data_IF_550722648499
#
_entry.id   IF_550722648499
#
_cell.length_a   1.000
_cell.length_b   1.000
_cell.length_c   1.000
_cell.angle_alpha   90.00
_cell.angle_beta   90.00
_cell.angle_gamma   90.00
#
_symmetry.space_group_name_H-M   'P 1'
#
loop_
_entity.id
_entity.type
_entity.pdbx_description
1 polymer ?
#
# COMPACT_ATOMS: atom_id res chain seq x y z
N UNK A 1 27.94 -16.73 2.20
CA UNK A 1 29.25 -16.34 3.04
C UNK A 1 28.97 -14.96 3.58
N UNK A 2 28.16 -15.03 4.66
CA UNK A 2 27.25 -13.77 5.13
C UNK A 2 28.98 -12.52 5.86
N UNK A 3 28.79 -11.50 4.87
CA UNK A 3 29.72 -10.67 6.03
C UNK A 3 29.00 -10.17 6.88
N UNK A 4 29.79 -10.66 8.13
CA UNK A 4 29.25 -9.73 9.70
C UNK A 4 29.02 -8.55 9.82
N UNK A 5 28.07 -8.08 9.85
CA UNK A 5 27.46 -6.74 9.62
C UNK A 5 27.93 -5.97 11.20
N UNK A 6 28.95 -5.11 10.80
CA UNK A 6 29.50 -4.24 11.73
C UNK A 6 29.07 -3.16 12.36
N UNK A 7 27.89 -3.50 13.73
CA UNK A 7 27.39 -2.22 14.28
C UNK A 7 28.49 -1.66 14.95
N UNK A 8 27.89 -0.04 14.68
CA UNK A 8 28.33 0.78 15.09
C UNK A 8 27.81 1.15 16.53
N UNK A 9 27.67 2.44 16.88
CA UNK A 9 27.35 3.38 18.45
C UNK A 9 25.64 3.18 18.24
N UNK A 10 25.36 2.73 19.31
CA UNK A 10 23.82 2.62 19.93
C UNK A 10 23.12 4.17 19.66
N UNK A 11 22.46 4.55 18.41
CA UNK A 11 22.20 6.06 18.12
C UNK A 11 20.78 6.19 19.25
N UNK A 12 20.02 5.16 19.59
CA UNK A 12 19.09 5.41 20.21
C UNK A 12 18.07 4.29 20.85
N UNK A 13 17.48 4.45 22.33
CA UNK A 13 16.61 3.16 22.87
C UNK A 13 15.82 3.22 23.27
N UNK A 14 14.77 2.64 22.48
CA UNK A 14 13.58 2.92 23.05
C UNK A 14 13.02 2.00 24.13
N UNK A 15 11.57 1.63 24.51
CA UNK A 15 10.44 0.58 25.13
C UNK A 15 11.11 -0.64 24.64
N UNK A 16 10.83 -0.58 23.20
CA UNK A 16 10.64 -2.01 22.43
C UNK A 16 11.96 -2.06 21.64
N UNK A 17 12.71 -1.51 21.12
CA UNK A 17 14.15 -1.56 20.17
C UNK A 17 15.10 -0.29 20.59
N UNK A 18 16.04 -0.91 19.69
CA UNK A 18 17.10 -0.24 20.04
C UNK A 18 17.47 -0.10 18.71
N UNK A 19 18.44 1.46 18.40
CA UNK A 19 19.50 1.45 16.94
C UNK A 19 20.42 1.97 16.84
N UNK A 20 20.95 1.17 16.35
CA UNK A 20 22.57 1.44 16.00
C UNK A 20 22.74 1.54 14.63
N UNK A 21 23.90 2.42 14.27
CA UNK A 21 24.42 2.79 13.43
C UNK A 21 25.32 1.47 12.75
N UNK A 22 25.49 1.30 10.92
CA UNK A 22 26.10 0.29 10.20
C UNK A 22 28.10 1.01 9.95
N UNK A 23 28.79 0.66 10.22
CA UNK A 23 29.65 1.37 10.21
C UNK A 23 30.36 0.78 8.45
N UNK A 24 29.86 0.47 8.00
CA UNK A 24 30.28 -0.02 6.23
C UNK A 24 29.28 0.42 5.50
N UNK A 25 27.99 1.21 6.43
CA UNK A 25 26.42 1.51 5.23
C UNK A 25 26.52 2.20 5.94
N UNK A 26 27.12 3.73 5.23
CA UNK A 26 26.96 4.95 5.59
C UNK A 26 25.47 5.41 5.42
N UNK A 27 24.04 6.16 6.03
CA UNK A 27 23.09 6.41 6.32
C UNK A 27 21.78 5.51 6.56
N UNK A 28 22.93 4.15 6.78
CA UNK A 28 22.03 2.73 7.52
C UNK A 28 22.06 2.66 8.50
N UNK A 29 21.28 2.23 9.62
CA UNK A 29 20.79 1.89 10.80
C UNK A 29 20.33 0.72 10.85
N UNK A 30 20.76 -0.41 11.71
CA UNK A 30 19.76 -1.57 12.39
C UNK A 30 18.70 -1.15 13.43
N UNK A 31 17.93 -1.43 12.80
CA UNK A 31 16.74 -1.96 14.39
C UNK A 31 16.58 -3.22 15.19
N UNK A 32 16.75 -3.13 16.11
CA UNK A 32 16.58 -4.05 16.98
C UNK A 32 15.75 -4.68 17.90
N UNK A 33 14.69 -5.10 17.62
CA UNK A 33 13.61 -5.26 18.17
C UNK A 33 14.20 -6.47 20.00
N UNK A 34 13.24 -5.92 20.93
CA UNK A 34 13.34 -6.44 22.47
C UNK A 34 12.42 -7.15 22.67
N UNK A 35 12.30 -8.44 23.37
CA UNK A 35 11.61 -9.44 24.10
C UNK A 35 10.58 -8.55 25.15
N UNK A 36 9.76 -7.11 25.08
CA UNK A 36 9.36 -6.50 25.89
C UNK A 36 7.86 -5.60 25.10
N UNK A 37 6.91 -6.03 26.16
CA UNK A 37 5.83 -5.57 26.15
C UNK A 37 5.37 -4.21 27.04
N UNK A 38 4.87 -3.35 26.21
CA UNK A 38 4.78 -2.29 27.39
C UNK A 38 3.01 -1.61 27.19
N UNK A 39 2.76 -0.71 28.46
CA UNK A 39 1.60 -0.48 28.08
C UNK A 39 1.03 0.99 28.99
N UNK A 40 1.00 1.79 28.77
CA UNK A 40 0.16 3.31 29.91
C UNK A 40 1.72 4.13 29.97
N UNK A 41 2.49 3.90 28.76
CA UNK A 41 3.77 5.17 28.70
C UNK A 41 5.05 4.28 29.35
N UNK A 42 4.58 2.80 29.39
CA UNK A 42 5.75 2.01 30.20
C UNK A 42 5.33 1.88 31.85
N UNK A 43 4.27 2.32 32.66
CA UNK A 43 3.82 1.92 33.68
C UNK A 43 3.57 0.20 33.89
N UNK A 44 2.99 0.05 32.81
CA UNK A 44 2.53 -1.31 32.42
C UNK A 44 3.99 -1.87 32.00
N UNK A 45 4.56 -2.94 32.32
CA UNK A 45 5.82 -3.58 31.32
C UNK A 45 6.27 -4.99 31.69
N UNK A 46 6.10 -6.07 31.06
CA UNK A 46 6.74 -7.54 30.93
C UNK A 46 7.17 -8.10 29.91
N UNK A 47 7.80 -8.93 30.56
CA UNK A 47 8.96 -9.90 29.60
C UNK A 47 7.73 -10.61 28.43
N UNK A 48 7.74 -10.92 27.36
CA UNK A 48 7.38 -11.92 26.63
C UNK A 48 8.33 -12.02 25.84
N UNK A 49 9.31 -13.34 25.82
CA UNK A 49 9.71 -14.38 24.80
C UNK A 49 9.32 -14.70 24.00
N UNK A 50 10.15 -14.51 22.31
CA UNK A 50 9.85 -14.17 21.47
C UNK A 50 9.45 -13.12 20.44
N UNK A 51 8.82 -11.69 21.62
CA UNK A 51 7.95 -10.71 20.86
C UNK A 51 8.78 -10.04 20.19
N UNK A 52 10.32 -10.11 20.25
CA UNK A 52 10.81 -9.37 19.14
C UNK A 52 11.00 -10.31 17.92
N UNK A 53 11.26 -11.48 17.62
CA UNK A 53 11.03 -11.91 16.24
C UNK A 53 9.81 -11.72 16.00
N UNK A 54 8.42 -11.85 16.63
CA UNK A 54 7.12 -11.50 16.15
C UNK A 54 7.04 -10.43 15.59
N UNK A 55 7.42 -9.18 16.16
CA UNK A 55 7.41 -8.03 16.06
C UNK A 55 8.00 -7.70 14.94
N UNK A 56 9.47 -8.03 14.74
CA UNK A 56 10.48 -7.93 13.63
C UNK A 56 9.74 -8.58 12.60
N UNK A 57 9.44 -9.64 12.43
CA UNK A 57 8.76 -10.58 11.09
C UNK A 57 7.26 -9.94 10.89
N UNK A 58 6.47 -8.57 11.65
CA UNK A 58 5.20 -8.42 11.28
C UNK A 58 5.34 -7.14 10.31
N UNK A 59 6.40 -6.41 11.12
CA UNK A 59 6.87 -5.25 10.88
C UNK A 59 7.60 -5.11 9.24
N UNK A 60 8.55 -6.50 9.34
CA UNK A 60 9.28 -6.52 7.50
C UNK A 60 8.26 -6.76 6.59
N UNK A 61 7.57 -7.58 6.82
CA UNK A 61 5.49 -8.12 6.18
C UNK A 61 5.40 -7.19 5.52
N UNK A 62 4.84 -6.27 7.05
CA UNK A 62 4.05 -5.06 6.45
C UNK A 62 4.90 -4.17 5.78
N UNK A 63 6.02 -3.71 5.80
CA UNK A 63 6.96 -2.88 5.28
C UNK A 63 7.07 -3.34 3.87
N UNK A 64 7.48 -4.43 3.84
CA UNK A 64 7.40 -5.07 2.00
C UNK A 64 6.21 -5.08 1.47
N UNK A 65 5.46 -4.96 2.06
CA UNK A 65 3.41 -5.15 1.05
C UNK A 65 4.13 -3.68 0.54
N UNK A 66 4.27 -2.69 1.64
CA UNK A 66 3.67 -1.38 1.66
C UNK A 66 4.51 -0.92 0.32
N UNK A 67 6.06 -1.03 0.88
CA UNK A 67 7.45 -0.81 -0.47
C UNK A 67 7.13 -1.26 -2.08
N UNK A 68 6.52 -2.54 -2.03
CA UNK A 68 5.87 -3.38 -3.22
C UNK A 68 4.66 -2.50 -3.92
N UNK A 69 3.68 -1.83 -2.94
CA UNK A 69 2.70 -1.60 -3.49
C UNK A 69 3.26 0.14 -3.94
N UNK A 70 4.31 0.56 -3.59
CA UNK A 70 5.27 1.81 -4.03
C UNK A 70 5.26 3.17 -2.93
N UNK A 71 4.93 2.64 -1.55
CA UNK A 71 4.73 3.86 -0.49
C UNK A 71 6.22 3.88 -0.23
N UNK A 72 6.97 4.86 -0.33
CA UNK A 72 7.84 5.70 0.78
C UNK A 72 8.20 4.89 1.89
N UNK A 73 9.22 3.85 2.01
CA UNK A 73 9.23 3.00 3.42
C UNK A 73 10.76 3.67 4.22
N UNK A 74 11.13 3.46 5.36
CA UNK A 74 12.41 3.76 5.41
C UNK A 74 13.02 2.41 5.69
N UNK A 75 12.30 1.29 5.55
CA UNK A 75 12.78 0.31 5.33
C UNK A 75 13.19 -0.37 4.20
N UNK A 76 14.80 -1.08 4.28
CA UNK A 76 15.74 -1.48 3.03
C UNK A 76 15.63 -3.14 3.14
N UNK A 77 15.61 -4.17 4.14
CA UNK A 77 15.37 -5.42 3.85
C UNK A 77 15.38 -5.61 6.00
N UNK A 78 15.02 -7.21 5.77
CA UNK A 78 15.19 -7.88 7.27
C UNK A 78 16.45 -8.61 7.34
N UNK A 79 17.40 -8.35 8.28
CA UNK A 79 18.21 -8.64 8.65
C UNK A 79 18.54 -10.44 9.68
N UNK A 80 17.96 -10.23 10.58
CA UNK A 80 17.49 -11.55 11.21
C UNK A 80 16.18 -11.49 11.82
N UNK A 81 15.92 -12.71 12.64
CA UNK A 81 14.74 -12.66 13.10
C UNK A 81 14.24 -11.31 13.89
N UNK A 82 15.00 -10.98 14.70
CA UNK A 82 15.00 -9.97 15.35
C UNK A 82 15.47 -8.57 14.99
N UNK A 83 15.68 -8.32 14.01
CA UNK A 83 16.27 -7.00 13.61
C UNK A 83 15.93 -6.99 12.14
N UNK A 84 16.22 -5.74 11.43
CA UNK A 84 15.89 -5.13 10.21
C UNK A 84 16.54 -4.13 9.81
N UNK A 85 17.40 -3.83 8.52
CA UNK A 85 18.12 -2.54 8.19
C UNK A 85 17.12 -1.19 7.77
N UNK A 86 17.40 -0.46 8.21
CA UNK A 86 16.49 0.89 7.84
C UNK A 86 17.18 1.89 7.38
N UNK A 87 17.00 2.36 6.57
CA UNK A 87 17.50 4.44 6.07
C UNK A 87 17.78 5.26 7.66
N UNK A 88 18.78 5.82 7.65
CA UNK A 88 18.42 6.60 8.84
C UNK A 88 17.48 7.97 8.56
N UNK A 89 16.75 7.89 9.56
CA UNK A 89 16.03 9.03 9.81
C UNK A 89 15.87 9.94 10.90
N UNK A 90 15.61 11.11 11.04
CA UNK A 90 15.26 12.20 12.31
C UNK A 90 13.67 11.87 12.14
N UNK A 91 13.30 11.56 13.56
CA UNK A 91 12.21 10.70 13.63
C UNK A 91 11.14 12.29 13.91
N UNK A 92 10.11 12.46 13.36
CA UNK A 92 9.01 13.71 13.21
C UNK A 92 8.35 13.21 14.57
N UNK A 93 8.40 13.59 15.82
CA UNK A 93 7.57 13.43 16.74
C UNK A 93 6.16 13.72 16.82
N UNK A 94 5.44 12.99 15.87
CA UNK A 94 3.74 12.99 15.72
C UNK A 94 3.43 11.60 15.58
N UNK A 95 2.64 11.06 16.50
CA UNK A 95 1.79 9.79 15.91
C UNK A 95 0.40 9.57 15.42
N UNK A 96 0.76 9.55 13.93
CA UNK A 96 -0.20 9.28 13.06
C UNK A 96 -1.68 8.33 13.00
N UNK A 97 -2.81 9.05 13.78
CA UNK A 97 -3.39 8.01 13.80
C UNK A 97 -4.44 7.76 12.70
N UNK A 98 -5.20 6.91 12.75
CA UNK A 98 -6.20 6.60 11.33
C UNK A 98 -7.54 5.51 11.87
N UNK A 99 -8.35 5.67 11.45
CA UNK A 99 -9.92 5.28 12.33
C UNK A 99 -10.49 4.83 11.16
N UNK A 100 -10.88 3.88 11.04
CA UNK A 100 -12.25 2.87 10.27
C UNK A 100 -13.56 3.18 11.49
N UNK A 101 -13.10 2.90 12.64
CA UNK A 101 -14.34 2.36 13.67
C UNK A 101 -14.03 3.24 14.81
N UNK A 102 -14.81 3.89 15.25
CA UNK A 102 -14.94 4.56 16.42
C UNK A 102 -14.37 3.54 17.52
N UNK A 103 -13.58 3.32 18.46
CA UNK A 103 -13.12 2.76 19.90
C UNK A 103 -12.11 3.47 20.81
N UNK A 104 -11.79 2.48 21.83
CA UNK A 104 -10.61 3.71 22.42
C UNK A 104 -10.59 4.74 22.43
N UNK A 105 -9.45 5.29 22.70
CA UNK A 105 -9.13 6.70 23.00
C UNK A 105 -10.27 7.87 22.60
N UNK A 106 -10.73 7.47 21.00
CA UNK A 106 -11.99 8.21 20.44
C UNK A 106 -13.01 8.26 21.16
N UNK A 107 -14.03 7.54 21.54
CA UNK A 107 -14.49 7.20 22.82
C UNK A 107 -14.61 8.27 23.68
N UNK A 108 -13.81 8.32 24.21
CA UNK A 108 -13.57 8.88 26.05
C UNK A 108 -12.97 10.74 25.68
N UNK A 109 -12.87 10.82 24.18
CA UNK A 109 -13.02 12.11 23.94
C UNK A 109 -14.12 12.58 23.17
N UNK A 110 -14.70 11.57 22.85
CA UNK A 110 -16.13 12.36 22.05
C UNK A 110 -17.12 11.81 22.86
N UNK A 111 -17.48 12.11 24.14
CA UNK A 111 -19.13 11.00 24.64
C UNK A 111 -20.36 11.73 23.86
N UNK A 112 -20.87 10.49 24.32
CA UNK A 112 -22.05 10.40 22.94
C UNK A 112 -21.89 9.82 21.55
N UNK A 113 -20.85 9.53 21.50
CA UNK A 113 -20.37 8.60 19.96
C UNK A 113 -20.33 6.93 20.69
N UNK A 114 -21.27 6.21 20.05
CA UNK A 114 -21.48 4.66 20.35
C UNK A 114 -19.86 3.74 19.66
N UNK A 115 -19.49 3.29 19.94
CA UNK A 115 -18.40 2.08 19.74
C UNK A 115 -18.89 1.02 18.40
N UNK A 116 -18.15 1.28 17.40
CA UNK A 116 -18.68 0.94 16.35
C UNK A 116 -19.05 1.49 15.49
N UNK A 117 -19.29 2.72 15.47
CA UNK A 117 -19.17 3.86 14.54
C UNK A 117 -18.60 4.04 13.44
N UNK A 118 -18.64 3.92 12.54
CA UNK A 118 -17.93 3.44 11.43
C UNK A 118 -17.53 4.62 10.32
N UNK A 119 -16.26 5.66 10.36
CA UNK A 119 -16.02 6.55 9.78
C UNK A 119 -15.50 6.69 8.18
N UNK A 120 -16.14 7.56 7.25
CA UNK A 120 -16.37 7.36 5.82
C UNK A 120 -16.39 8.75 5.28
N UNK A 121 -15.25 9.31 5.18
CA UNK A 121 -13.78 9.09 5.05
C UNK A 121 -13.56 8.54 6.15
N UNK A 122 -12.12 8.01 6.83
CA UNK A 122 -11.38 7.65 7.23
C UNK A 122 -10.88 8.68 8.58
N UNK A 123 -10.73 8.65 9.42
CA UNK A 123 -11.09 9.77 10.28
C UNK A 123 -9.15 9.73 10.62
N UNK A 124 -8.58 11.00 10.75
CA UNK A 124 -7.42 11.13 10.92
C UNK A 124 -7.00 11.97 12.42
N UNK A 125 -5.90 11.88 12.83
CA UNK A 125 -5.92 12.54 14.53
C UNK A 125 -4.11 12.30 14.52
N UNK A 126 -4.06 13.27 14.89
CA UNK A 126 -2.18 13.40 15.39
C UNK A 126 -2.50 13.58 16.92
N UNK A 127 -1.29 13.10 17.53
CA UNK A 127 -0.85 13.36 18.85
C UNK A 127 0.92 13.86 18.94
N UNK A 128 1.34 14.26 20.21
CA UNK A 128 2.53 14.83 19.64
C UNK A 128 2.74 13.65 20.75
N UNK A 129 4.05 13.12 20.62
CA UNK A 129 5.15 12.53 21.58
C UNK A 129 5.60 13.16 22.93
N UNK A 130 4.74 12.69 23.46
CA UNK A 130 5.38 12.99 25.15
C UNK A 130 4.56 12.67 25.93
N UNK A 131 5.71 11.49 26.44
CA UNK A 131 5.41 10.65 27.57
C UNK A 131 5.14 10.98 29.43
N UNK A 132 5.65 12.25 29.15
CA UNK A 132 5.14 13.31 30.53
C UNK A 132 3.43 13.51 30.54
N UNK A 133 3.14 14.12 29.38
CA UNK A 133 1.90 14.10 29.30
C UNK A 133 0.83 13.57 28.64
N UNK A 134 1.25 12.36 28.36
CA UNK A 134 0.05 11.41 28.33
C UNK A 134 -0.06 11.38 26.18
N UNK A 135 1.07 11.58 25.57
CA UNK A 135 0.41 12.09 24.23
C UNK A 135 -0.35 13.13 23.80
N UNK A 136 -0.24 14.65 24.02
CA UNK A 136 -1.33 14.97 23.82
C UNK A 136 -2.01 15.46 21.96
N UNK A 137 -3.03 15.06 22.20
CA UNK A 137 -3.63 15.13 20.44
C UNK A 137 -3.69 16.64 20.21
N UNK A 138 -2.58 16.85 18.83
CA UNK A 138 -2.63 18.02 18.14
C UNK A 138 -3.75 18.50 17.14
N UNK A 139 -3.66 19.35 16.85
CA UNK A 139 -4.26 20.44 15.79
C UNK A 139 -3.38 20.27 14.78
N UNK A 140 -3.73 20.53 13.10
CA UNK A 140 -2.80 20.67 12.49
C UNK A 140 -1.55 21.86 12.75
N UNK A 141 -2.38 23.03 12.84
CA UNK A 141 -1.58 24.32 13.47
C UNK A 141 -1.10 24.64 14.32
N UNK A 142 -1.05 23.64 15.64
CA UNK A 142 -0.04 23.42 16.65
C UNK A 142 1.03 22.66 15.90
N UNK A 143 0.79 21.54 15.06
CA UNK A 143 2.08 21.22 14.05
C UNK A 143 2.98 21.88 13.40
N UNK A 144 2.40 22.78 12.83
CA UNK A 144 2.70 24.03 11.67
C UNK A 144 3.85 24.76 12.76
N UNK A 145 2.91 25.59 13.85
CA UNK A 145 3.24 27.01 14.96
C UNK A 145 4.70 25.88 16.08
N UNK A 146 4.67 24.72 15.62
CA UNK A 146 6.35 23.95 16.45
C UNK A 146 7.80 24.19 15.36
N UNK A 147 7.15 24.53 14.24
CA UNK A 147 8.77 25.20 13.39
C UNK A 147 9.39 23.50 13.20
N UNK A 148 9.19 22.55 13.30
CA UNK A 148 10.16 21.72 13.19
C UNK A 148 10.75 21.52 11.95
N UNK A 149 12.07 21.41 12.08
CA UNK A 149 13.26 21.63 11.13
C UNK A 149 13.91 19.96 10.98
N UNK A 150 13.71 18.83 10.17
CA UNK A 150 14.60 17.46 10.34
C UNK A 150 14.98 17.08 9.10
N UNK A 151 16.22 16.73 9.99
CA UNK A 151 17.39 16.85 8.78
C UNK A 151 18.04 17.82 7.29
N UNK A 152 17.24 19.33 8.00
CA UNK A 152 17.10 20.13 6.59
C UNK A 152 16.04 20.70 6.27
N UNK A 153 14.79 19.38 6.56
CA UNK A 153 13.69 19.67 6.04
C UNK A 153 12.78 20.10 6.83
N UNK A 154 12.28 21.96 6.91
CA UNK A 154 11.34 22.17 7.61
C UNK A 154 9.75 21.18 7.02
N UNK A 155 9.10 21.12 8.45
CA UNK A 155 8.00 20.54 8.27
C UNK A 155 6.60 21.76 8.14
N UNK A 156 6.58 22.26 6.86
CA UNK A 156 5.39 23.28 6.59
C UNK A 156 4.06 22.27 5.99
N UNK A 157 2.98 22.99 5.79
CA UNK A 157 1.78 22.53 5.14
C UNK A 157 2.05 21.18 4.27
N UNK A 158 3.06 21.44 3.26
CA UNK A 158 3.19 20.74 2.34
C UNK A 158 3.67 19.66 3.11
N UNK A 159 4.13 19.10 3.92
CA UNK A 159 4.82 17.90 4.23
C UNK A 159 3.94 17.33 5.22
N UNK A 160 2.85 18.39 6.00
CA UNK A 160 1.94 17.51 6.93
C UNK A 160 0.95 17.18 5.73
N UNK A 161 0.59 17.84 5.31
CA UNK A 161 -0.71 17.16 3.87
C UNK A 161 -0.11 16.07 3.29
N UNK A 162 1.49 15.70 2.82
CA UNK A 162 2.38 14.49 2.65
C UNK A 162 1.65 13.58 3.43
N UNK A 163 1.70 13.68 4.88
CA UNK A 163 1.88 12.68 5.86
C UNK A 163 0.11 12.17 6.14
N UNK A 164 -0.67 13.59 6.03
CA UNK A 164 -2.03 12.97 6.22
C UNK A 164 -2.66 12.02 5.23
N UNK A 165 -2.25 12.68 3.89
CA UNK A 165 -2.37 11.44 2.86
C UNK A 165 -1.73 10.41 2.94
N UNK A 166 -0.91 10.64 3.44
CA UNK A 166 -0.07 9.03 3.25
C UNK A 166 -0.26 7.77 4.32
N UNK A 167 -0.61 8.44 5.76
CA UNK A 167 -1.62 7.53 6.50
C UNK A 167 -2.33 7.26 6.17
N UNK A 168 -3.89 7.82 5.67
CA UNK A 168 -4.89 7.62 4.72
C UNK A 168 -4.46 6.08 4.07
N UNK A 169 -3.68 6.29 3.05
CA UNK A 169 -3.19 5.41 1.84
C UNK A 169 -2.50 4.01 2.46
N UNK A 170 -1.80 4.56 3.32
CA UNK A 170 -1.31 2.99 3.95
C UNK A 170 -2.00 2.35 4.95
N UNK A 171 -3.54 3.23 5.47
CA UNK A 171 -4.13 2.59 6.53
C UNK A 171 -4.93 1.75 5.00
N UNK A 172 -5.63 2.30 4.36
CA UNK A 172 -6.46 1.69 3.46
C UNK A 172 -5.95 0.50 2.40
N UNK A 173 -4.22 0.33 2.42
CA UNK A 173 -3.51 -0.68 1.69
C UNK A 173 -3.75 -1.96 3.02
N UNK A 174 -3.82 -1.42 4.08
CA UNK A 174 -3.33 -2.67 5.33
C UNK A 174 -5.17 -3.37 5.33
N UNK A 175 -5.84 -1.97 5.10
CA UNK A 175 -7.32 -2.98 5.39
C UNK A 175 -7.96 -3.50 4.82
N UNK A 176 -7.13 -3.66 3.39
CA UNK A 176 -7.89 -4.50 2.03
C UNK A 176 -6.76 -5.81 2.26
N UNK A 177 -5.61 -5.13 3.07
CA UNK A 177 -4.97 -6.68 2.83
C UNK A 177 -5.82 -7.53 3.91
N UNK A 178 -5.46 -7.10 4.81
CA UNK A 178 -6.24 -7.75 5.71
C UNK A 178 -7.93 -8.14 5.71
N UNK A 179 -8.49 -7.85 4.60
CA UNK A 179 -9.91 -8.54 4.46
C UNK A 179 -9.92 -9.45 3.67
N UNK A 180 -8.26 -10.25 3.52
CA UNK A 180 -8.20 -10.98 2.19
C UNK A 180 -8.39 -12.78 3.44
N UNK A 181 -7.84 -12.12 5.23
CA UNK A 181 -7.96 -13.10 5.89
C UNK A 181 -9.36 -12.69 6.93
N UNK A 182 -10.62 -12.28 6.43
CA UNK A 182 -11.40 -12.20 7.22
C UNK A 182 -11.14 -11.22 8.42
N UNK A 183 -10.10 -10.39 8.45
CA UNK A 183 -10.01 -9.39 9.53
C UNK A 183 -10.39 -7.47 9.24
N UNK A 184 -10.97 -7.20 10.28
CA UNK A 184 -11.03 -5.85 10.26
C UNK A 184 -10.19 -5.10 10.51
N UNK A 185 -9.30 -4.37 10.39
CA UNK A 185 -8.85 -3.28 10.45
C UNK A 185 -9.73 -1.96 11.20
N UNK A 186 -9.23 -1.71 12.29
CA UNK A 186 -10.39 -0.78 13.18
C UNK A 186 -9.76 0.17 13.79
N UNK A 187 -8.42 0.63 13.47
CA UNK A 187 -7.40 2.06 13.68
C UNK A 187 -6.13 1.40 13.84
N UNK A 188 -5.23 2.23 13.28
CA UNK A 188 -3.88 2.25 13.32
C UNK A 188 -2.65 3.47 13.62
N UNK A 189 -1.68 3.38 14.62
CA UNK A 189 -1.04 4.06 14.69
C UNK A 189 0.14 4.31 13.51
N UNK A 190 0.77 5.19 12.73
CA UNK A 190 2.28 5.12 12.62
C UNK A 190 3.52 6.94 12.74
N UNK A 191 4.41 6.50 12.36
CA UNK A 191 5.21 7.77 12.71
C UNK A 191 6.26 7.46 11.33
N UNK A 192 6.39 8.76 11.21
CA UNK A 192 7.22 9.06 9.93
C UNK A 192 8.33 10.27 10.33
N UNK A 193 9.21 9.90 9.54
CA UNK A 193 11.03 10.47 9.46
C UNK A 193 11.27 10.56 8.29
N UNK A 194 12.01 12.06 8.35
CA UNK A 194 13.62 12.82 7.32
C UNK A 194 14.15 11.80 7.21
N UNK A 195 13.87 10.99 6.16
CA UNK A 195 15.94 10.44 5.40
C UNK A 195 16.63 11.66 5.76
N UNK A 196 18.09 11.24 6.16
CA UNK A 196 19.12 11.59 5.91
C UNK A 196 19.93 11.96 4.92
N UNK A 197 19.30 11.53 3.98
CA UNK A 197 20.48 11.40 2.86
C UNK A 197 19.46 12.30 1.53
N UNK A 198 18.35 11.54 1.40
CA UNK A 198 17.52 11.82 0.70
C UNK A 198 16.37 13.29 0.68
N UNK A 199 16.26 13.65 1.76
CA UNK A 199 15.59 14.95 2.52
C UNK A 199 14.14 14.89 2.40
N UNK A 200 13.47 13.37 1.74
CA UNK A 200 11.76 12.65 2.07
C UNK A 200 11.50 12.59 2.66
N UNK A 201 10.19 12.72 3.14
CA UNK A 201 9.25 12.29 4.13
C UNK A 201 8.74 10.43 3.85
N UNK A 202 9.46 9.50 4.47
CA UNK A 202 9.29 8.43 4.52
C UNK A 202 8.38 7.66 6.04
N UNK A 203 7.28 6.74 5.76
CA UNK A 203 7.06 5.73 6.76
C UNK A 203 8.16 5.28 7.65
N UNK A 204 8.34 5.29 8.84
CA UNK A 204 9.55 4.95 9.39
C UNK A 204 9.24 4.22 10.82
N UNK A 205 9.71 4.02 12.23
CA UNK A 205 9.70 3.53 12.98
C UNK A 205 9.64 1.75 12.74
N UNK A 206 8.13 1.55 13.10
CA UNK A 206 7.10 0.09 13.47
C UNK A 206 5.99 0.15 13.03
N UNK A 207 5.28 -1.19 12.45
CA UNK A 207 3.88 -1.27 12.32
C UNK A 207 4.02 -2.64 12.71
N UNK A 208 3.83 -3.11 13.78
CA UNK A 208 3.80 -4.16 14.17
C UNK A 208 2.16 -4.49 15.04
N UNK A 209 1.98 -5.78 16.30
CA UNK A 209 0.79 -5.62 16.86
C UNK A 209 0.67 -5.11 18.09
N UNK A 210 1.77 -4.14 18.30
CA UNK A 210 1.44 -3.01 19.06
C UNK A 210 0.10 -1.97 18.29
N UNK A 211 0.55 -1.50 17.05
CA UNK A 211 0.17 -0.68 16.38
C UNK A 211 -1.04 -0.18 15.68
N UNK A 212 -1.38 -1.41 16.03
CA UNK A 212 -2.96 -0.97 15.43
C UNK A 212 -4.61 -1.93 16.09
N UNK A 213 -5.20 -1.98 15.72
CA UNK A 213 -6.28 -2.58 16.14
C UNK A 213 -7.16 -3.72 15.36
N UNK A 214 -6.90 -5.00 15.83
CA UNK A 214 -7.16 -6.27 14.61
C UNK A 214 -8.65 -7.37 15.10
N UNK A 215 -9.30 -7.31 14.42
CA UNK A 215 -10.89 -7.55 14.87
C UNK A 215 -11.09 -8.90 13.71
N UNK A 216 -10.99 -10.52 13.76
CA UNK A 216 -11.35 -11.37 13.08
C UNK A 216 -12.75 -11.23 13.26
N UNK A 217 -13.24 -11.40 11.94
CA UNK A 217 -14.89 -11.46 11.33
C UNK A 217 -15.25 -9.99 11.54
N UNK A 218 -14.82 -8.72 12.32
CA UNK A 218 -15.26 -7.40 12.75
C UNK A 218 -15.56 -7.95 14.49
N UNK A 219 -14.99 -8.79 14.82
CA UNK A 219 -16.04 -9.43 16.22
C UNK A 219 -14.58 -8.81 17.37
N UNK A 220 -14.90 -7.79 18.08
CA UNK A 220 -13.97 -6.96 19.01
C UNK A 220 -13.47 -8.28 20.23
N UNK A 221 -14.81 -8.85 20.59
CA UNK A 221 -14.10 -10.49 21.41
C UNK A 221 -12.73 -10.96 20.74
N UNK A 222 -12.74 -10.62 19.55
CA UNK A 222 -12.08 -11.71 19.13
C UNK A 222 -10.52 -11.31 18.65
N UNK A 223 -10.62 -9.90 19.28
CA UNK A 223 -9.35 -9.15 18.92
C UNK A 223 -7.99 -9.70 19.22
N UNK A 224 -7.22 -9.51 18.12
CA UNK A 224 -5.87 -10.53 18.30
C UNK A 224 -4.26 -9.04 18.58
N UNK A 225 -4.89 -8.05 19.09
CA UNK A 225 -3.38 -7.17 19.24
C UNK A 225 -3.36 -6.39 20.13
N UNK A 226 -2.38 -5.96 20.75
CA UNK A 226 -2.06 -5.26 21.62
C UNK A 226 -3.25 -5.03 22.96
N UNK A 227 -4.69 -4.16 22.66
CA UNK A 227 -5.56 -4.42 23.22
C UNK A 227 -6.03 -5.28 24.41
N UNK A 228 -5.40 -7.00 23.95
CA UNK A 228 -5.99 -7.72 25.04
C UNK A 228 -4.97 -7.65 26.10
N UNK A 229 -3.53 -6.58 25.86
CA UNK A 229 -2.70 -7.06 27.22
C UNK A 229 -2.98 -5.68 27.79
N UNK A 230 -3.61 -4.51 27.42
CA UNK A 230 -4.23 -3.27 27.43
C UNK A 230 -5.58 -3.60 28.57
N UNK A 231 -6.15 -4.55 28.27
CA UNK A 231 -7.53 -4.72 28.64
C UNK A 231 -7.36 -5.69 30.02
N UNK A 232 -6.25 -6.35 30.32
CA UNK A 232 -5.55 -7.31 32.12
C UNK A 232 -5.65 -6.45 32.65
N UNK A 233 -6.83 -6.86 33.85
CA UNK A 233 -6.90 -6.25 35.60
C UNK A 233 -5.77 -6.48 35.82
N UNK A 234 -5.57 -7.51 36.17
CA UNK A 234 -4.45 -8.18 36.11
C UNK A 234 -3.14 -8.71 35.15
N UNK A 235 -2.45 -8.94 35.40
CA UNK A 235 -1.23 -9.77 34.28
C UNK A 235 -0.72 -11.14 35.08
N UNK A 236 -1.41 -12.22 34.57
CA UNK A 236 -1.00 -13.04 34.91
C UNK A 236 0.05 -14.14 34.21
N UNK A 237 0.87 -15.07 34.12
CA UNK A 237 1.32 -16.44 33.10
C UNK A 237 0.14 -16.80 32.31
N UNK A 238 -0.70 -16.88 32.55
CA UNK A 238 -2.00 -17.61 31.89
C UNK A 238 -2.43 -16.32 31.16
N UNK A 239 -2.61 -15.23 30.79
CA UNK A 239 -2.93 -14.21 30.13
C UNK A 239 -1.77 -13.86 29.26
N UNK A 240 -0.89 -13.97 30.00
CA UNK A 240 0.28 -13.52 28.87
C UNK A 240 0.78 -14.61 28.03
N UNK A 241 0.39 -16.04 27.86
CA UNK A 241 0.32 -16.63 27.32
C UNK A 241 -0.64 -16.74 26.11
N UNK A 242 -1.96 -16.27 26.71
CA UNK A 242 -3.07 -15.50 25.68
C UNK A 242 -2.35 -14.21 24.63
N UNK A 243 -2.01 -13.83 25.18
CA UNK A 243 -1.16 -12.57 24.22
C UNK A 243 -0.27 -12.90 23.77
N UNK A 244 0.55 -13.53 23.82
CA UNK A 244 1.85 -14.20 22.96
C UNK A 244 0.54 -15.17 21.71
N UNK A 245 0.15 -15.93 22.31
CA UNK A 245 -0.61 -16.68 20.99
C UNK A 245 -1.24 -16.00 20.24
N UNK A 246 -1.67 -14.61 20.70
CA UNK A 246 -2.63 -13.92 19.87
C UNK A 246 -1.46 -13.12 18.90
N UNK A 247 -0.36 -12.48 19.05
CA UNK A 247 0.60 -12.06 18.64
C UNK A 247 1.13 -12.76 17.43
N UNK A 248 1.61 -14.29 18.11
CA UNK A 248 2.05 -15.55 16.83
C UNK A 248 1.13 -15.35 15.91
N UNK A 249 -0.70 -15.77 16.37
CA UNK A 249 -1.24 -15.79 15.33
C UNK A 249 -1.32 -14.38 14.09
N UNK A 250 -1.11 -13.44 14.39
CA UNK A 250 -0.66 -12.44 13.84
C UNK A 250 0.31 -12.80 12.66
N UNK A 251 1.54 -12.75 13.69
CA UNK A 251 2.72 -13.05 12.95
C UNK A 251 3.01 -14.24 11.36
N UNK A 252 2.16 -14.99 11.88
CA UNK A 252 1.60 -16.37 10.80
C UNK A 252 1.00 -15.41 9.62
N UNK A 253 -0.19 -15.31 9.95
CA UNK A 253 -0.99 -14.19 8.98
C UNK A 253 -0.43 -13.39 8.22
N UNK A 254 0.23 -12.53 8.61
CA UNK A 254 0.66 -11.15 8.04
C UNK A 254 1.69 -11.71 6.91
N UNK A 255 2.11 -13.13 6.50
CA UNK A 255 2.88 -12.96 5.88
C UNK A 255 1.82 -13.76 4.70
N UNK A 256 0.86 -14.00 4.65
CA UNK A 256 -0.41 -14.24 3.60
C UNK A 256 -0.42 -12.97 2.83
N UNK A 257 -0.36 -12.14 3.44
CA UNK A 257 -1.01 -10.98 2.99
C UNK A 257 -0.11 -10.32 1.80
N UNK A 258 1.33 -11.05 1.58
CA UNK A 258 2.67 -10.89 0.32
C UNK A 258 1.93 -12.09 -0.25
N UNK A 259 1.26 -13.13 -0.60
CA UNK A 259 1.17 -13.97 -1.48
C UNK A 259 0.05 -13.27 -2.21
N UNK A 260 0.04 -13.63 -3.54
CA UNK A 260 -0.93 -13.51 -4.65
C UNK A 260 -1.90 -14.04 -4.74
N UNK A 261 -3.53 -13.79 -4.56
CA UNK A 261 -4.25 -14.60 -4.69
C UNK A 261 -4.78 -14.10 -5.96
N UNK A 262 -4.72 -15.73 -7.22
CA UNK A 262 -4.80 -16.20 -8.03
C UNK A 262 -4.42 -15.04 -9.58
N UNK A 263 -3.45 -14.49 -9.82
CA UNK A 263 -3.43 -13.31 -10.95
C UNK A 263 -4.07 -13.73 -12.09
N UNK A 264 -5.21 -12.45 -12.39
CA UNK A 264 -5.63 -12.61 -14.02
C UNK A 264 -4.64 -12.01 -14.49
N UNK A 265 -4.71 -12.17 -16.24
CA UNK A 265 -4.09 -11.73 -17.31
C UNK A 265 -4.55 -10.27 -17.87
N UNK A 266 -3.66 -9.53 -18.87
CA UNK A 266 -3.97 -8.90 -19.93
C UNK A 266 -2.97 -10.07 -21.35
N UNK A 267 -4.32 -9.39 -22.39
CA UNK A 267 -4.05 -10.52 -23.64
C UNK A 267 -4.14 -9.86 -24.58
N UNK A 268 -3.11 -8.95 -25.15
CA UNK A 268 -3.24 -7.61 -25.83
C UNK A 268 -3.42 -8.29 -27.57
N UNK A 269 -4.49 -8.11 -27.92
CA UNK A 269 -4.98 -8.69 -29.78
C UNK A 269 -3.96 -7.45 -30.44
N UNK A 270 -3.50 -7.37 -31.33
CA UNK A 270 -3.24 -6.59 -32.52
C UNK A 270 -3.28 -7.01 -33.74
N UNK A 271 -3.93 -5.97 -34.92
CA UNK A 271 -4.81 -6.50 -35.89
C UNK A 271 -3.19 -6.76 -36.90
N UNK A 272 -2.11 -5.83 -37.02
CA UNK A 272 -1.30 -5.59 -37.29
C UNK A 272 0.41 -5.58 -36.73
N UNK A 273 1.38 -6.07 -37.40
CA UNK A 273 3.01 -5.76 -36.20
C UNK A 273 2.93 -4.49 -36.34
N UNK A 274 2.96 -3.66 -37.40
CA UNK A 274 3.24 -2.76 -37.00
C UNK A 274 2.65 -1.67 -35.98
N UNK A 275 1.86 -2.37 -35.13
CA UNK A 275 1.34 -1.62 -33.98
C UNK A 275 1.63 -2.55 -32.45
N UNK A 276 3.21 -2.82 -32.83
CA UNK A 276 4.09 -3.77 -31.84
C UNK A 276 4.59 -2.64 -30.06
N UNK A 277 4.53 -1.36 -31.11
CA UNK A 277 5.49 -0.29 -30.10
C UNK A 277 4.37 0.61 -29.55
N UNK A 278 3.38 0.20 -29.80
CA UNK A 278 2.21 0.93 -29.25
C UNK A 278 1.65 -0.38 -28.29
N UNK A 279 1.57 -1.69 -28.48
CA UNK A 279 1.18 -2.66 -27.87
C UNK A 279 2.11 -3.07 -26.35
N UNK A 280 3.40 -2.77 -26.82
CA UNK A 280 4.36 -2.84 -26.05
C UNK A 280 4.72 -1.62 -24.82
N UNK A 281 3.89 -0.77 -24.92
CA UNK A 281 3.43 0.76 -23.89
C UNK A 281 2.56 -0.08 -22.65
N UNK A 282 1.32 -0.86 -23.66
CA UNK A 282 0.99 -1.67 -22.61
C UNK A 282 1.15 -2.79 -21.88
N UNK A 283 1.81 -3.57 -22.22
CA UNK A 283 2.70 -4.43 -22.08
C UNK A 283 3.88 -3.69 -20.82
N UNK A 284 4.56 -3.17 -20.94
CA UNK A 284 5.46 -1.93 -19.99
C UNK A 284 3.94 -1.61 -18.38
N UNK A 285 3.33 -1.09 -19.02
CA UNK A 285 2.48 -0.31 -17.92
C UNK A 285 1.90 -1.82 -17.47
N UNK A 286 1.55 -2.49 -17.76
CA UNK A 286 1.03 -4.11 -16.97
C UNK A 286 1.88 -4.12 -16.43
N UNK A 287 2.93 -4.59 -16.23
CA UNK A 287 4.38 -5.05 -15.34
C UNK A 287 4.42 -4.28 -14.33
N UNK A 288 4.36 -2.40 -14.39
CA UNK A 288 4.21 -1.68 -13.14
C UNK A 288 2.97 -2.13 -12.18
N UNK A 289 2.02 -2.45 -12.48
CA UNK A 289 0.75 -2.89 -11.50
C UNK A 289 1.21 -4.51 -10.97
N UNK A 290 2.18 -5.08 -11.85
CA UNK A 290 2.47 -6.59 -11.49
C UNK A 290 1.32 -7.62 -12.30
N UNK A 291 1.08 -7.11 -13.58
CA UNK A 291 -0.09 -7.86 -14.09
C UNK A 291 0.90 -8.64 -15.36
N UNK A 292 0.71 -9.77 -15.32
CA UNK A 292 1.19 -10.79 -16.78
C UNK A 292 0.06 -10.38 -17.88
N UNK A 293 1.01 -9.96 -19.02
CA UNK A 293 0.71 -9.30 -19.94
C UNK A 293 1.50 -10.12 -21.61
N UNK A 294 0.84 -10.47 -22.35
CA UNK A 294 0.36 -11.47 -23.58
C UNK A 294 0.64 -10.50 -24.27
N UNK A 295 1.27 -10.58 -25.89
CA UNK A 295 0.69 -9.89 -26.76
C UNK A 295 0.58 -10.66 -28.29
N UNK A 296 -0.47 -11.05 -28.60
CA UNK A 296 -0.56 -11.44 -29.93
C UNK A 296 -1.15 -10.45 -31.24
N UNK A 297 -1.13 -11.44 -32.56
CA UNK A 297 -1.26 -10.84 -33.68
C UNK A 297 -2.08 -11.50 -34.47
N UNK A 298 -3.69 -10.83 -34.19
CA UNK A 298 -4.76 -11.79 -35.49
C UNK A 298 -5.46 -10.47 -35.82
N UNK A 299 -6.38 -10.88 -36.95
CA UNK A 299 -7.10 -10.09 -37.54
C UNK A 299 -8.75 -10.03 -37.28
N UNK A 300 -9.43 -9.98 -36.94
CA UNK A 300 -10.71 -10.07 -37.74
C UNK A 300 -11.61 -10.19 -38.84
N UNK A 301 -10.82 -8.60 -39.65
CA UNK A 301 -11.18 -8.58 -40.77
C UNK A 301 -9.99 -9.85 -41.98
N UNK A 302 -8.83 -10.45 -41.82
CA UNK A 302 -8.30 -11.26 -42.28
C UNK A 302 -8.04 -12.60 -41.98
N UNK A 303 -8.55 -13.21 -40.64
CA UNK A 303 -8.21 -14.03 -40.13
C UNK A 303 -9.05 -14.09 -38.99
N UNK A 304 -10.86 -14.06 -39.04
CA UNK A 304 -11.77 -13.99 -38.33
C UNK A 304 -11.61 -15.85 -37.15
N UNK A 305 -11.87 -16.57 -38.30
CA UNK A 305 -11.40 -17.86 -37.16
C UNK A 305 -10.73 -18.21 -36.74
N UNK A 306 -9.44 -17.62 -36.92
CA UNK A 306 -7.99 -17.67 -35.63
C UNK A 306 -8.41 -16.51 -34.62
N UNK A 307 -9.08 -15.27 -34.91
CA UNK A 307 -9.06 -14.13 -34.00
C UNK A 307 -9.90 -15.41 -32.56
N UNK A 308 -11.27 -16.11 -33.38
CA UNK A 308 -11.74 -16.86 -32.37
C UNK A 308 -11.13 -17.96 -31.51
N UNK A 309 -10.40 -18.24 -32.11
CA UNK A 309 -9.73 -19.59 -32.13
C UNK A 309 -8.34 -19.29 -30.46
N UNK A 310 -7.98 -18.46 -30.95
CA UNK A 310 -6.78 -17.53 -29.70
C UNK A 310 -7.90 -16.99 -28.38
N UNK A 311 -8.96 -16.32 -28.67
CA UNK A 311 -9.71 -16.02 -27.64
C UNK A 311 -10.24 -16.87 -27.04
N UNK A 312 -10.48 -18.47 -27.59
CA UNK A 312 -10.66 -19.23 -26.80
C UNK A 312 -9.97 -20.24 -25.90
N UNK A 313 -8.49 -20.34 -26.30
CA UNK A 313 -7.18 -20.39 -25.30
C UNK A 313 -6.75 -20.17 -24.62
N UNK A 314 -7.34 -18.44 -24.54
CA UNK A 314 -7.62 -17.87 -23.06
C UNK A 314 -8.50 -17.86 -22.09
N UNK A 315 -9.70 -18.02 -22.88
CA UNK A 315 -10.96 -18.81 -22.13
C UNK A 315 -11.00 -20.24 -21.42
N UNK A 316 -10.53 -21.05 -22.06
CA UNK A 316 -10.75 -22.57 -21.57
C UNK A 316 -9.46 -23.36 -20.23
N UNK A 317 -8.42 -21.81 -19.89
CA UNK A 317 -7.72 -22.32 -18.45
C UNK A 317 -8.01 -22.16 -17.49
N UNK A 318 -8.92 -20.89 -17.42
CA UNK A 318 -9.55 -20.52 -16.33
C UNK A 318 -8.52 -19.29 -15.19
N UNK A 319 -7.90 -19.00 -16.29
CA UNK A 319 -7.08 -17.38 -15.78
C UNK A 319 -8.22 -16.70 -16.34
N UNK A 320 -8.65 -15.71 -15.29
CA UNK A 320 -9.05 -14.23 -15.35
C UNK A 320 -8.46 -13.38 -16.27
N UNK A 321 -9.23 -13.06 -17.03
CA UNK A 321 -8.48 -12.60 -18.29
C UNK A 321 -9.07 -11.26 -18.74
N UNK A 322 -8.85 -10.16 -19.03
CA UNK A 322 -8.88 -8.80 -19.48
C UNK A 322 -8.31 -8.35 -21.09
N UNK A 323 -8.87 -8.41 -22.42
CA UNK A 323 -8.51 -8.48 -23.56
C UNK A 323 -8.42 -7.07 -23.91
N UNK A 324 -7.30 -6.80 -24.57
CA UNK A 324 -6.95 -5.54 -24.99
C UNK A 324 -6.87 -5.65 -26.52
N UNK A 325 -7.62 -4.75 -27.18
CA UNK A 325 -7.90 -5.11 -28.92
C UNK A 325 -6.79 -3.69 -29.36
N UNK A 326 -5.90 -3.59 -30.15
CA UNK A 326 -5.25 -3.03 -30.58
C UNK A 326 -4.95 -3.02 -31.93
N UNK A 327 -6.18 -2.44 -32.71
CA UNK A 327 -6.59 -2.24 -34.24
C UNK A 327 -6.45 -1.39 -34.64
N UNK A 328 -5.49 0.02 -35.25
CA UNK A 328 -5.91 1.38 -36.25
C UNK A 328 -7.01 0.86 -37.52
N UNK A 329 -7.29 2.27 -37.68
CA UNK A 329 -8.36 2.56 -39.27
C UNK A 329 -9.62 2.22 -38.86
N UNK A 330 -10.48 0.90 -38.89
CA UNK A 330 -11.59 0.70 -38.93
C UNK A 330 -11.68 -0.07 -37.78
N UNK A 331 -11.44 -0.62 -36.39
CA UNK A 331 -11.45 -1.36 -35.37
C UNK A 331 -12.78 -1.81 -35.27
N UNK A 332 -12.17 -3.48 -36.26
CA UNK A 332 -13.74 -4.65 -36.15
C UNK A 332 -12.98 -5.47 -35.17
N UNK A 333 -11.47 -5.67 -34.53
CA UNK A 333 -10.90 -6.44 -33.85
C UNK A 333 -11.48 -6.31 -32.19
N UNK A 334 -11.65 -5.38 -31.99
CA UNK A 334 -12.68 -4.83 -30.37
C UNK A 334 -13.95 -5.41 -30.44
N UNK A 335 -14.77 -5.30 -31.66
CA UNK A 335 -16.35 -5.55 -31.68
C UNK A 335 -16.05 -7.08 -31.49
N UNK A 336 -15.57 -7.71 -32.47
CA UNK A 336 -15.71 -9.06 -32.66
C UNK A 336 -15.25 -10.24 -31.85
N UNK A 337 -14.07 -9.74 -31.03
CA UNK A 337 -13.86 -10.03 -29.40
C UNK A 337 -15.20 -9.56 -28.29
N UNK A 338 -15.52 -8.83 -28.54
CA UNK A 338 -16.17 -8.30 -27.27
C UNK A 338 -17.90 -9.03 -27.79
N UNK A 339 -17.99 -9.26 -28.96
CA UNK A 339 -19.79 -10.02 -29.50
C UNK A 339 -19.38 -11.40 -28.73
N UNK A 340 -18.46 -11.83 -28.37
CA UNK A 340 -17.81 -13.63 -28.65
C UNK A 340 -17.25 -13.79 -27.20
N UNK A 341 -16.86 -13.16 -26.44
CA UNK A 341 -16.56 -13.19 -24.95
C UNK A 341 -17.47 -12.70 -24.04
N UNK A 342 -17.52 -13.48 -22.81
CA UNK A 342 -17.91 -12.83 -21.64
C UNK A 342 -17.07 -12.39 -20.57
N UNK A 343 -15.80 -12.25 -21.00
CA UNK A 343 -14.61 -11.52 -20.30
C UNK A 343 -14.43 -9.93 -20.99
N UNK A 344 -14.13 -9.01 -20.15
CA UNK A 344 -14.01 -7.08 -20.53
C UNK A 344 -13.02 -7.35 -21.27
N UNK A 345 -13.56 -6.21 -22.84
CA UNK A 345 -12.63 -6.32 -23.66
C UNK A 345 -12.68 -4.94 -24.24
N UNK A 346 -11.44 -3.76 -23.72
CA UNK A 346 -10.77 -2.75 -23.76
C UNK A 346 -10.20 -2.44 -25.63
N UNK A 347 -10.97 -1.43 -26.11
CA UNK A 347 -10.23 -1.04 -27.49
C UNK A 347 -9.11 -0.10 -26.92
N UNK A 348 -8.13 0.01 -27.12
CA UNK A 348 -6.88 0.97 -27.45
C UNK A 348 -6.52 1.06 -28.87
N UNK A 349 -7.29 1.87 -29.44
CA UNK A 349 -6.98 2.08 -31.00
C UNK A 349 -5.31 3.18 -31.33
N UNK A 350 -4.59 2.61 -31.93
CA UNK A 350 -3.31 3.27 -31.85
C UNK A 350 -3.36 4.74 -33.18
N UNK A 351 -3.68 5.38 -32.16
CA UNK A 351 -4.86 6.68 -32.71
C UNK A 351 -3.11 8.18 -33.40
N UNK A 352 -3.48 8.37 -34.33
CA UNK A 352 -2.30 9.48 -34.73
C UNK A 352 -3.35 10.66 -35.21
N UNK A 353 -2.65 11.75 -35.48
CA UNK A 353 -3.18 13.21 -35.49
C UNK A 353 -3.95 12.81 -36.81
N UNK A 354 -3.35 12.58 -37.79
CA UNK A 354 -4.16 12.50 -38.96
C UNK A 354 -5.92 12.27 -39.55
N UNK A 355 -5.54 10.96 -39.01
CA UNK A 355 -6.92 10.28 -39.03
C UNK A 355 -7.53 9.92 -37.73
N UNK A 356 -7.08 10.10 -37.13
CA UNK A 356 -7.96 9.82 -35.23
C UNK A 356 -8.89 9.77 -34.92
N UNK A 357 -9.16 11.05 -35.59
CA UNK A 357 -11.19 11.67 -35.12
C UNK A 357 -11.73 11.09 -36.21
N UNK A 358 -11.47 10.47 -37.02
CA UNK A 358 -12.51 9.63 -37.74
C UNK A 358 -12.18 8.23 -37.23
N UNK A 359 -11.21 7.74 -37.18
CA UNK A 359 -10.87 6.64 -37.15
C UNK A 359 -11.26 5.76 -35.66
N UNK A 360 -11.13 6.84 -34.42
CA UNK A 360 -11.70 6.08 -32.95
C UNK A 360 -13.14 6.26 -33.06
N UNK A 361 -13.93 6.78 -33.90
CA UNK A 361 -15.72 6.35 -33.63
C UNK A 361 -16.02 4.71 -34.30
N UNK A 362 -15.15 3.93 -35.10
CA UNK A 362 -15.12 2.52 -34.81
C UNK A 362 -14.92 2.20 -33.31
N UNK A 363 -14.62 2.30 -32.92
CA UNK A 363 -14.09 1.98 -31.56
C UNK A 363 -15.25 1.92 -30.20
N UNK A 364 -15.87 3.89 -30.58
CA UNK A 364 -17.24 3.98 -29.84
C UNK A 364 -18.17 3.33 -30.19
N UNK A 365 -18.95 3.49 -31.29
CA UNK A 365 -19.73 3.60 -32.21
C UNK A 365 -20.40 2.13 -32.25
N UNK A 366 -20.99 1.08 -31.15
CA UNK A 366 -21.07 -0.10 -31.60
C UNK A 366 -22.83 -0.49 -32.06
N UNK A 367 -22.94 -1.97 -32.69
CA UNK A 367 -24.31 -2.37 -32.24
C UNK A 367 -24.55 -2.76 -31.34
N UNK A 368 -26.05 -2.95 -30.67
CA UNK A 368 -26.65 -3.08 -29.19
C UNK A 368 -26.29 -4.73 -28.71
N UNK A 369 -25.37 -4.91 -27.46
CA UNK A 369 -25.09 -6.00 -26.91
C UNK A 369 -23.73 -6.12 -27.03
N UNK A 370 -23.47 -5.12 -26.97
CA UNK A 370 -21.64 -5.27 -27.03
C UNK A 370 -21.45 -4.09 -26.05
N UNK A 371 -20.26 -4.98 -24.79
CA UNK A 371 -20.08 -3.90 -23.78
C UNK A 371 -18.49 -3.64 -23.34
N UNK A 372 -17.92 -3.44 -25.09
CA UNK A 372 -16.40 -3.07 -25.36
C UNK A 372 -16.39 -1.52 -24.87
N UNK A 373 -14.86 -1.13 -23.93
CA UNK A 373 -14.74 -0.04 -23.37
C UNK A 373 -13.83 0.65 -24.81
N UNK A 374 -13.41 1.73 -24.25
CA UNK A 374 -12.37 2.62 -25.59
C UNK A 374 -11.26 3.21 -24.27
N UNK A 375 -10.58 3.33 -24.04
CA UNK A 375 -8.94 3.85 -23.52
C UNK A 375 -8.22 4.62 -25.11
N UNK A 376 -7.69 5.48 -24.56
CA UNK A 376 -6.88 6.31 -26.12
C UNK A 376 -5.80 5.82 -25.66
N UNK A 377 -5.21 5.79 -23.93
CA UNK A 377 -3.88 6.22 -24.12
C UNK A 377 -3.29 4.80 -23.51
N UNK A 378 -2.44 3.97 -24.12
CA UNK A 378 -1.53 3.06 -23.68
C UNK A 378 -1.53 2.36 -22.02
N UNK A 379 -0.81 3.40 -21.54
CA UNK A 379 -0.77 3.72 -20.16
C UNK A 379 -2.17 3.46 -19.41
N UNK A 380 -2.92 4.13 -19.78
CA UNK A 380 -4.55 3.91 -19.51
C UNK A 380 -5.15 2.66 -19.38
N UNK A 381 -4.92 2.07 -20.41
CA UNK A 381 -5.48 0.86 -20.83
C UNK A 381 -4.84 0.11 -20.21
N UNK A 382 -3.48 0.10 -19.48
CA UNK A 382 -3.34 -1.39 -18.45
C UNK A 382 -3.76 -0.59 -17.42
N UNK A 383 -3.70 0.56 -17.05
CA UNK A 383 -4.21 1.29 -15.76
C UNK A 383 -5.56 0.67 -15.36
N UNK A 384 -6.73 0.83 -16.42
CA UNK A 384 -7.88 0.15 -16.45
C UNK A 384 -8.02 -1.13 -16.27
N UNK A 385 -7.77 -1.91 -16.79
CA UNK A 385 -7.61 -3.21 -16.54
C UNK A 385 -6.53 -3.59 -15.26
N UNK A 386 -5.83 -3.04 -14.69
CA UNK A 386 -5.19 -3.09 -13.12
C UNK A 386 -6.56 -2.19 -12.21
N UNK A 387 -7.17 -1.71 -12.45
CA UNK A 387 -8.50 -1.14 -11.94
C UNK A 387 -9.44 -2.30 -11.53
N UNK A 388 -9.56 -3.22 -13.31
CA UNK A 388 -10.83 -4.13 -12.80
C UNK A 388 -10.26 -5.36 -12.24
N UNK A 389 -9.09 -5.82 -12.27
CA UNK A 389 -8.39 -7.04 -11.19
C UNK A 389 -8.22 -6.53 -10.00
N UNK A 390 -7.60 -4.97 -9.50
CA UNK A 390 -7.81 -4.72 -8.47
C UNK A 390 -9.32 -4.74 -7.39
N UNK A 391 -10.06 -5.31 -8.11
CA UNK A 391 -11.27 -5.55 -7.31
C UNK A 391 -11.20 -6.40 -6.83
N UNK A 392 -10.49 -7.17 -6.93
CA UNK A 392 -10.48 -9.00 -6.60
C UNK A 392 -9.17 -9.62 -5.90
N UNK A 393 -7.36 -8.41 -6.54
CA UNK A 393 -6.53 -8.64 -5.86
C UNK A 393 -6.51 -7.55 -5.30
N UNK A 394 -5.79 -7.50 -3.93
CA UNK A 394 -5.47 -6.30 -3.17
C UNK A 394 -3.68 -5.89 -3.23
N UNK A 395 -3.05 -6.65 -4.07
CA UNK A 395 -1.59 -6.29 -4.36
C UNK A 395 -1.61 -4.97 -5.57
N UNK A 396 -2.18 -5.58 -6.65
CA UNK A 396 -2.93 -4.97 -7.70
C UNK A 396 -3.59 -3.70 -7.05
N UNK A 397 -4.79 -3.85 -6.75
CA UNK A 397 -5.48 -2.51 -5.72
C UNK A 397 -4.22 -1.61 -4.99
N UNK A 398 -3.25 -2.34 -4.22
CA UNK A 398 -2.89 -1.54 -3.15
C UNK A 398 -1.39 -0.30 -3.97
N UNK A 399 -0.96 -1.08 -5.67
CA UNK A 399 -0.28 -0.38 -6.37
C UNK A 399 -1.18 1.06 -6.85
N UNK A 400 -2.11 0.76 -7.43
CA UNK A 400 -3.26 1.57 -7.77
C UNK A 400 -3.22 2.77 -6.59
N UNK A 401 -3.57 2.18 -5.62
CA UNK A 401 -3.62 3.60 -4.40
C UNK A 401 -2.27 3.80 -3.67
N UNK A 402 -1.48 3.35 -4.23
CA UNK A 402 -0.05 4.38 -3.82
C UNK A 402 0.02 5.07 -5.16
N UNK A 403 0.13 4.40 -6.51
CA UNK A 403 0.40 5.70 -7.37
C UNK A 403 -0.70 6.82 -7.52
N UNK A 404 -1.95 6.80 -6.88
CA UNK A 404 -2.85 7.72 -6.27
C UNK A 404 -2.14 8.71 -5.45
N UNK A 405 -1.42 8.53 -4.62
CA UNK A 405 -0.74 9.49 -3.54
C UNK A 405 0.67 9.80 -4.24
N UNK A 406 1.69 8.80 -4.85
CA UNK A 406 2.66 9.43 -5.52
C UNK A 406 2.34 10.86 -6.27
N UNK A 407 1.20 10.21 -7.17
CA UNK A 407 0.91 11.31 -8.78
C UNK A 407 0.79 12.69 -7.96
N UNK A 408 -0.26 12.77 -6.51
CA UNK A 408 -0.22 13.58 -5.85
C UNK A 408 0.62 14.06 -5.14
N UNK A 409 1.29 13.46 -4.43
CA UNK A 409 2.73 13.99 -3.77
C UNK A 409 3.80 15.02 -4.91
N UNK A 410 4.23 13.92 -5.90
CA UNK A 410 4.37 14.94 -7.21
C UNK A 410 4.38 15.97 -7.07
N UNK A 411 2.65 16.15 -7.19
CA UNK A 411 2.15 17.63 -7.74
C UNK A 411 2.08 18.68 -5.96
N UNK A 412 2.72 18.40 -5.06
CA UNK A 412 2.46 18.99 -3.97
C UNK A 412 4.01 19.55 -4.36
N UNK A 413 4.95 18.73 -4.48
CA UNK A 413 6.45 18.94 -4.71
C UNK A 413 5.97 19.76 -5.52
N UNK A 414 5.56 19.68 -6.65
CA UNK A 414 6.47 20.62 -7.98
C UNK A 414 5.63 22.03 -7.44
N UNK A 415 4.53 22.06 -6.62
CA UNK A 415 4.20 23.48 -6.60
C UNK A 415 4.80 24.62 -5.54
N UNK A 416 4.97 23.58 -4.46
CA UNK A 416 5.80 24.44 -3.36
C UNK A 416 7.53 24.48 -4.19
N UNK A 417 7.68 24.09 -5.45
CA UNK A 417 9.68 24.36 -6.01
C UNK A 417 8.74 25.85 -6.25
N UNK A 418 7.80 25.82 -7.34
CA UNK A 418 6.97 27.03 -8.02
C UNK A 418 7.27 27.91 -7.51
N UNK A 419 6.39 27.54 -6.39
CA UNK A 419 6.30 28.93 -5.30
C UNK A 419 7.82 29.74 -4.38
N UNK A 420 9.10 28.84 -4.46
CA UNK A 420 10.52 29.21 -3.63
C UNK A 420 10.93 30.06 -4.78
N UNK A 421 10.80 29.95 -6.08
CA UNK A 421 10.75 30.50 -7.43
C UNK A 421 10.60 32.07 -7.79
N UNK A 422 8.90 32.26 -6.71
CA UNK A 422 8.17 33.31 -7.26
C UNK A 422 8.63 34.62 -6.17
N UNK A 423 9.92 34.68 -5.82
CA UNK A 423 10.31 36.14 -4.97
C UNK A 423 11.06 36.71 -6.02
#
# INVERSE_FOLDING_TARGET
MDAFLKLGQKLNEGKTKEIYSLVDQPGLVLVQSKNQITAGNAVRKDQMEGKAAIANRTTSCVFKLLQEAGIKTAFVEQHSDTAFIAVHCEMIPIEWVCRRVATGSFLKRNPGVKEGYRFSPLKLEMFFKDDADNDPQWSEEQLLVANFSLAGLAISQCEVDIMNRSTVAIFEILERAWATQNCTLVDMKIEFGVNVTTKEVVLADVVDNDSWRLWPAGDRCQQKDKQVYRDLKEVTPEAMQVVKRNFEWVSEKVKLLLENPASGRVVVLMGSTSDMVHCDKIRKACGSYGVPCVLRVTSAHKGPDETLRIKAEYEGDGVPTVFVAVAGRSNGLGPVISGNTAYPVINCPPITADWGAQDVWSSLRMPSGLGCSTVLSPDAAAQFAAQIFGLGNHLVWSKLRASMLNTWVSLKIADKKLQSCSL
#
